data_IF_576228467051
#
_entry.id   IF_576228467051
#
_cell.length_a   1.000
_cell.length_b   1.000
_cell.length_c   1.000
_cell.angle_alpha   90.00
_cell.angle_beta   90.00
_cell.angle_gamma   90.00
#
_symmetry.space_group_name_H-M   'P 1'
#
loop_
_entity.id
_entity.type
_entity.pdbx_description
1 polymer ?
#
# COMPACT_ATOMS: atom_id res chain seq x y z
N UNK A 1 -17.16 6.36 -14.37
CA UNK A 1 -17.91 6.41 -12.85
C UNK A 1 -17.23 7.59 -12.27
N UNK A 2 -17.55 8.25 -11.42
CA UNK A 2 -17.45 9.53 -10.75
C UNK A 2 -16.77 8.87 -9.50
N UNK A 3 -15.49 9.55 -9.33
CA UNK A 3 -14.80 9.59 -8.43
C UNK A 3 -14.88 10.14 -7.24
N UNK A 4 -15.67 11.32 -7.35
CA UNK A 4 -16.03 12.27 -6.78
C UNK A 4 -16.73 12.12 -5.71
N UNK A 5 -16.59 12.74 -4.06
CA UNK A 5 -17.03 12.09 -3.11
C UNK A 5 -17.51 10.52 -2.46
N UNK A 6 -15.91 10.33 -2.63
CA UNK A 6 -15.70 9.17 -2.00
C UNK A 6 -14.97 9.91 -0.58
N UNK A 7 -15.57 10.69 -0.66
CA UNK A 7 -15.72 11.41 1.25
C UNK A 7 -15.64 10.09 2.20
N UNK A 8 -14.67 9.86 2.87
CA UNK A 8 -15.10 8.37 3.47
C UNK A 8 -16.43 9.51 4.75
N UNK A 9 -17.04 8.64 4.87
CA UNK A 9 -17.35 8.85 6.42
C UNK A 9 -17.02 9.90 7.60
N UNK A 10 -16.72 9.71 8.62
CA UNK A 10 -16.44 10.56 9.66
C UNK A 10 -15.03 9.77 9.99
N UNK A 11 -14.15 11.14 9.77
CA UNK A 11 -12.51 10.91 10.07
C UNK A 11 -12.38 11.63 11.85
N UNK A 12 -13.31 11.59 12.20
CA UNK A 12 -12.63 12.27 13.65
C UNK A 12 -11.90 10.91 14.52
N UNK A 13 -12.52 9.88 14.35
CA UNK A 13 -11.65 8.41 15.11
C UNK A 13 -10.42 8.61 14.26
N UNK A 14 -10.02 8.77 12.99
CA UNK A 14 -8.61 8.33 13.27
C UNK A 14 -7.32 9.87 13.10
N UNK A 15 -6.77 9.40 14.11
CA UNK A 15 -5.45 10.54 14.23
C UNK A 15 -4.24 10.25 13.15
N UNK A 16 -4.13 10.83 12.25
CA UNK A 16 -2.55 10.53 11.23
C UNK A 16 -1.57 11.19 12.11
N UNK A 17 -0.37 10.46 11.97
CA UNK A 17 0.45 10.93 12.85
C UNK A 17 1.59 12.10 11.84
N UNK A 18 2.22 12.42 11.99
CA UNK A 18 3.08 13.49 11.08
C UNK A 18 2.06 14.47 10.64
N UNK A 19 0.88 14.95 10.86
CA UNK A 19 -0.47 15.54 10.03
C UNK A 19 -1.06 16.36 10.75
N UNK A 20 -0.92 18.04 10.54
CA UNK A 20 -1.88 18.69 11.22
C UNK A 20 -3.35 18.40 10.96
N UNK A 21 -3.48 17.32 12.16
CA UNK A 21 -5.33 16.69 11.51
C UNK A 21 -6.17 17.82 11.30
N UNK A 22 -6.81 18.71 12.43
CA UNK A 22 -7.98 19.48 12.40
C UNK A 22 -7.55 20.07 10.85
N UNK A 23 -6.85 20.81 10.20
CA UNK A 23 -6.64 21.14 9.14
C UNK A 23 -6.74 19.83 7.65
N UNK A 24 -6.43 19.19 7.85
CA UNK A 24 -6.55 17.80 6.99
C UNK A 24 -7.63 17.80 6.94
N UNK A 25 -8.36 17.33 8.34
CA UNK A 25 -9.91 17.03 8.13
C UNK A 25 -10.90 17.83 7.37
N UNK A 26 -10.90 18.99 7.76
CA UNK A 26 -11.37 20.39 7.09
C UNK A 26 -11.40 20.22 5.28
N UNK A 27 -10.35 19.20 4.79
CA UNK A 27 -10.05 19.56 3.18
C UNK A 27 -9.31 18.17 2.81
N UNK A 28 -9.82 17.41 3.18
CA UNK A 28 -8.89 15.90 3.05
C UNK A 28 -8.44 15.37 1.66
N UNK A 29 -7.08 15.52 1.59
CA UNK A 29 -6.47 14.89 0.39
C UNK A 29 -6.88 13.19 0.39
N UNK A 30 -7.42 12.83 -0.51
CA UNK A 30 -7.42 11.19 -0.26
C UNK A 30 -7.02 10.64 -1.72
N UNK A 31 -6.24 9.75 -1.29
CA UNK A 31 -6.10 8.67 -2.59
C UNK A 31 -6.94 7.59 -2.54
N UNK A 32 -7.52 7.13 -3.49
CA UNK A 32 -8.67 6.03 -3.98
C UNK A 32 -7.65 4.70 -4.75
N UNK A 33 -7.29 5.41 -5.29
CA UNK A 33 -6.40 3.91 -6.36
C UNK A 33 -4.95 4.53 -6.67
N UNK A 34 -4.60 3.31 -7.01
CA UNK A 34 -2.68 3.85 -7.67
C UNK A 34 -2.43 3.20 -8.70
N UNK A 35 -2.10 3.15 -9.71
CA UNK A 35 -1.31 2.42 -11.07
C UNK A 35 0.11 2.80 -10.99
N UNK A 36 1.33 1.94 -11.06
CA UNK A 36 2.25 2.00 -11.98
C UNK A 36 2.85 3.46 -11.02
N UNK A 37 3.08 4.90 -11.58
CA UNK A 37 3.93 6.18 -11.19
C UNK A 37 2.47 6.76 -10.43
N UNK A 38 1.01 6.69 -10.64
CA UNK A 38 0.18 7.39 -10.10
C UNK A 38 -0.81 7.21 -8.98
N UNK A 39 -1.07 8.27 -8.06
CA UNK A 39 -2.31 7.98 -7.22
C UNK A 39 -3.25 8.44 -8.32
N UNK A 40 -4.45 7.84 -7.79
CA UNK A 40 -5.92 8.73 -8.37
C UNK A 40 -6.74 9.46 -7.13
N UNK A 41 -6.51 10.65 -7.17
CA UNK A 41 -7.24 11.35 -6.11
C UNK A 41 -8.89 11.11 -6.31
N UNK A 42 -9.41 11.51 -4.93
CA UNK A 42 -10.82 11.34 -4.76
C UNK A 42 -11.90 11.98 -5.47
N UNK A 43 -11.08 13.01 -5.85
CA UNK A 43 -11.90 13.95 -6.93
C UNK A 43 -11.26 14.04 -8.44
N UNK A 44 -10.68 12.47 -8.64
CA UNK A 44 -10.65 12.25 -9.84
C UNK A 44 -8.92 12.49 -10.61
N UNK A 45 -8.39 13.52 -9.82
CA UNK A 45 -7.24 13.59 -10.73
C UNK A 45 -6.24 12.51 -10.30
N UNK A 46 -5.04 12.74 -11.65
CA UNK A 46 -3.80 11.50 -11.38
C UNK A 46 -3.35 12.71 -10.58
N UNK A 47 -1.78 12.22 -9.61
CA UNK A 47 -1.18 12.70 -8.98
C UNK A 47 0.41 11.93 -9.24
N UNK A 48 1.60 12.64 -9.92
CA UNK A 48 2.34 11.57 -9.72
C UNK A 48 3.60 11.42 -8.19
N UNK A 49 3.68 10.04 -8.02
CA UNK A 49 4.30 9.51 -7.05
C UNK A 49 5.37 9.88 -6.73
N UNK A 50 5.94 10.81 -6.94
CA UNK A 50 7.55 11.18 -6.80
C UNK A 50 8.21 9.84 -5.22
N UNK A 51 7.96 9.43 -4.51
CA UNK A 51 9.10 9.27 -3.30
C UNK A 51 8.37 7.85 -3.26
N UNK A 52 7.76 6.93 -4.01
CA UNK A 52 7.77 5.63 -3.83
C UNK A 52 7.01 5.49 -2.68
N UNK A 53 5.43 6.03 -2.37
CA UNK A 53 4.68 6.09 -1.71
C UNK A 53 5.26 5.80 -0.04
N UNK A 54 6.64 6.50 -0.06
CA UNK A 54 7.20 6.78 1.02
C UNK A 54 7.98 5.71 0.98
N UNK A 55 9.18 5.32 0.42
CA UNK A 55 9.76 4.36 0.09
C UNK A 55 9.40 2.51 0.31
N UNK A 56 7.97 2.38 0.21
CA UNK A 56 7.37 1.23 0.45
C UNK A 56 6.91 0.47 -0.94
N UNK A 57 6.37 1.45 -2.43
CA UNK A 57 6.00 0.56 -3.77
C UNK A 57 7.02 1.13 -4.66
N UNK A 58 8.16 0.54 -4.35
CA UNK A 58 9.44 0.96 -5.22
C UNK A 58 9.46 0.09 -7.11
N UNK A 59 8.79 -1.07 -7.03
CA UNK A 59 8.20 -1.26 -8.05
C UNK A 59 7.05 -0.99 -8.73
N UNK A 60 6.34 0.21 -8.31
CA UNK A 60 5.33 0.73 -8.45
C UNK A 60 4.40 0.07 -8.34
N UNK A 61 2.89 1.16 -8.20
CA UNK A 61 1.29 0.56 -7.74
C UNK A 61 1.01 -0.44 -8.22
N UNK A 62 0.31 -1.19 -7.81
CA UNK A 62 -0.43 -2.25 -8.55
C UNK A 62 0.18 -2.85 -9.53
N UNK A 63 1.26 -3.64 -9.80
CA UNK A 63 2.44 -4.31 -10.35
C UNK A 63 1.12 -5.65 -10.40
N UNK A 64 0.83 -6.08 -11.73
CA UNK A 64 0.00 -7.08 -11.50
C UNK A 64 0.85 -8.74 -11.23
N UNK A 65 1.68 -8.76 -11.53
CA UNK A 65 2.60 -9.87 -10.84
C UNK A 65 2.78 -10.01 -9.36
N UNK A 66 2.83 -8.73 -8.84
CA UNK A 66 3.25 -8.71 -7.18
C UNK A 66 2.09 -8.90 -7.07
N UNK A 67 0.76 -8.22 -7.47
CA UNK A 67 -0.77 -8.37 -7.02
C UNK A 67 -1.21 -9.71 -6.65
N UNK A 68 -0.63 -10.28 -7.84
CA UNK A 68 -1.01 -11.89 -8.29
C UNK A 68 -0.19 -12.46 -6.83
N UNK A 69 1.10 -12.39 -7.31
CA UNK A 69 1.94 -13.43 -6.57
C UNK A 69 1.17 -13.12 -4.79
N UNK A 70 0.89 -12.00 -4.04
CA UNK A 70 0.30 -11.77 -3.00
C UNK A 70 -1.08 -12.28 -2.37
N UNK A 71 -1.69 -12.21 -3.39
CA UNK A 71 -3.08 -13.43 -3.18
C UNK A 71 -2.95 -14.55 -3.50
N UNK A 72 -2.22 -14.75 -4.19
CA UNK A 72 -2.29 -16.21 -4.29
C UNK A 72 -1.46 -16.99 -2.82
N UNK A 73 -0.67 -16.07 -2.39
CA UNK A 73 0.37 -16.37 -1.38
C UNK A 73 -0.44 -16.52 0.13
N UNK A 74 -1.27 -15.36 -0.11
CA UNK A 74 -2.36 -15.23 1.05
C UNK A 74 -3.52 -16.22 1.14
N UNK A 75 -3.93 -16.50 -0.10
CA UNK A 75 -4.23 -17.95 -0.20
C UNK A 75 -4.72 -19.05 0.46
N UNK A 76 -3.02 -19.29 0.13
CA UNK A 76 -2.13 -20.84 0.54
C UNK A 76 -1.88 -20.94 2.12
N UNK A 77 -0.96 -19.93 2.44
CA UNK A 77 -0.55 -19.50 3.62
C UNK A 77 -0.51 -17.92 3.86
N UNK A 78 -1.23 -16.98 4.49
CA UNK A 78 -1.18 -16.04 4.79
C UNK A 78 -0.10 -15.51 5.98
N UNK A 79 0.01 -16.56 7.68
CA UNK A 79 0.76 -16.44 7.80
C UNK A 79 1.37 -17.34 8.56
N UNK A 80 2.53 -17.66 9.40
CA UNK A 80 3.24 -18.48 10.60
C UNK A 80 3.77 -18.16 10.96
N UNK A 81 3.58 -18.41 12.63
CA UNK A 81 4.21 -18.17 13.73
C UNK A 81 6.02 -18.33 13.44
N UNK A 82 6.71 -17.00 13.93
CA UNK A 82 8.21 -17.09 13.28
C UNK A 82 9.10 -18.06 14.70
N UNK A 83 8.24 -18.40 15.56
CA UNK A 83 8.90 -19.42 16.86
C UNK A 83 8.63 -20.33 16.98
N UNK A 84 9.87 -21.21 16.59
CA UNK A 84 10.00 -22.78 16.32
C UNK A 84 9.01 -23.11 15.22
N UNK A 85 8.63 -22.43 14.24
CA UNK A 85 7.98 -23.12 13.16
C UNK A 85 8.34 -21.35 12.08
N UNK A 86 8.14 -22.06 10.64
CA UNK A 86 8.46 -21.04 9.22
C UNK A 86 7.64 -21.23 8.30
N UNK A 87 7.77 -20.29 7.68
CA UNK A 87 6.91 -20.08 6.69
C UNK A 87 8.13 -20.17 5.63
N UNK A 88 7.70 -20.68 4.48
CA UNK A 88 8.94 -21.39 3.62
C UNK A 88 9.16 -19.98 2.19
N UNK A 89 8.40 -18.48 2.37
CA UNK A 89 8.86 -17.94 1.75
C UNK A 89 9.77 -17.06 2.23
N UNK A 90 10.04 -16.89 3.70
CA UNK A 90 10.82 -15.89 4.44
C UNK A 90 12.41 -16.54 4.14
N UNK A 91 12.34 -18.04 4.54
CA UNK A 91 13.68 -18.70 3.67
C UNK A 91 14.24 -18.46 2.50
N UNK A 92 13.44 -18.16 1.59
CA UNK A 92 13.41 -18.30 0.22
C UNK A 92 14.00 -16.98 -0.45
N UNK A 93 12.98 -16.06 0.07
CA UNK A 93 13.80 -14.89 0.27
C UNK A 93 15.47 -14.69 0.68
N UNK A 94 15.41 -15.12 2.37
CA UNK A 94 16.78 -14.89 2.90
C UNK A 94 18.10 -15.67 1.65
N UNK A 95 17.72 -16.35 1.28
CA UNK A 95 18.47 -16.82 0.41
C UNK A 95 18.91 -16.25 -1.17
N UNK A 96 18.12 -15.83 -1.45
CA UNK A 96 18.34 -14.59 -2.77
C UNK A 96 18.74 -13.70 -2.22
N UNK A 97 18.82 -12.82 -0.69
CA UNK A 97 19.06 -12.36 -0.73
C UNK A 97 20.99 -12.30 -0.39
N UNK A 98 21.15 -13.41 -0.01
CA UNK A 98 22.23 -14.04 0.14
C UNK A 98 23.29 -14.37 -0.90
N UNK A 99 22.50 -14.25 -1.76
CA UNK A 99 22.93 -14.43 -3.16
C UNK A 99 23.15 -13.45 -3.92
N UNK A 100 22.45 -12.67 -3.41
CA UNK A 100 22.69 -11.00 -4.09
C UNK A 100 24.02 -10.24 -3.33
N UNK A 101 23.77 -10.46 -2.41
CA UNK A 101 25.20 -9.74 -1.38
C UNK A 101 26.10 -10.59 -1.75
#
# INVERSE_FOLDING_TARGET
MSVTNVAPNDLSAFWMPFTANRQFKKAPRMFVAAKDMHYTTSDGRQVLDGTAGLWCVNAGHARPRIVEAIASQAAELDYAPAFQMGHPKAFELANRLVDIA
#
